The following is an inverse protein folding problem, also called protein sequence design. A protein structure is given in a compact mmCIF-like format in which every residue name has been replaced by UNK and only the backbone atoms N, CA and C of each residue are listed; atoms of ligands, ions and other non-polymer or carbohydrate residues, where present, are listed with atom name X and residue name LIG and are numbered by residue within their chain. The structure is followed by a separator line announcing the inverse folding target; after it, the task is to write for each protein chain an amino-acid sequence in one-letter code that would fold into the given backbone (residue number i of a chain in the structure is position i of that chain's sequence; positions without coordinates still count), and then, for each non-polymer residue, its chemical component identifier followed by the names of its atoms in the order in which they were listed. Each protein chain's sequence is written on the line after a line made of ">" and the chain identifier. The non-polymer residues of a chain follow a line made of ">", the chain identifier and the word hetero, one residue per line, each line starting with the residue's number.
data_IF_964492697829
#
_entry.id   IF_964492697829
#
_cell.length_a   1.000
_cell.length_b   1.000
_cell.length_c   1.000
_cell.angle_alpha   90.00
_cell.angle_beta   90.00
_cell.angle_gamma   90.00
#
_symmetry.space_group_name_H-M   'P 1'
#
loop_
_entity.id
_entity.type
_entity.pdbx_description
1 polymer ?
#
# COMPACT_ATOMS: atom_id res chain seq x y z
N UNK A 1 -34.27 -15.36 5.72
CA UNK A 1 -34.97 -14.02 4.90
C UNK A 1 -34.14 -12.36 5.50
N UNK A 2 -33.64 -12.72 6.72
CA UNK A 2 -33.23 -11.30 7.38
C UNK A 2 -31.46 -11.18 6.68
N UNK A 3 -30.82 -12.14 6.03
CA UNK A 3 -29.72 -12.07 5.31
C UNK A 3 -29.86 -11.75 4.01
N UNK A 4 -30.72 -11.70 3.25
CA UNK A 4 -31.60 -11.36 1.83
C UNK A 4 -31.14 -9.59 1.69
N UNK A 5 -32.48 -9.57 3.81
CA UNK A 5 -32.72 -7.79 3.21
C UNK A 5 -31.06 -6.79 3.50
N UNK A 6 -30.20 -7.71 4.78
CA UNK A 6 -28.92 -7.18 4.85
C UNK A 6 -28.51 -6.90 3.57
N UNK A 7 -28.06 -7.95 2.30
CA UNK A 7 -27.28 -7.95 1.51
C UNK A 7 -27.83 -7.14 0.37
N UNK A 8 -29.59 -6.57 -0.23
CA UNK A 8 -29.98 -5.53 -0.36
C UNK A 8 -29.25 -4.00 0.34
N UNK A 9 -29.60 -3.85 1.46
CA UNK A 9 -29.09 -2.58 2.28
C UNK A 9 -27.49 -2.64 1.75
N UNK A 10 -26.71 -3.71 1.81
CA UNK A 10 -25.19 -3.49 1.68
C UNK A 10 -25.17 -2.99 0.29
N UNK A 11 -25.96 -3.19 -1.02
CA UNK A 11 -26.02 -3.40 -2.69
C UNK A 11 -26.05 -2.08 -2.71
N UNK A 12 -27.36 -1.66 -1.53
CA UNK A 12 -27.56 -0.25 -1.80
C UNK A 12 -26.87 1.01 -1.71
N UNK A 13 -26.35 1.07 -0.65
CA UNK A 13 -25.19 1.79 0.69
C UNK A 13 -24.20 1.54 -0.93
N UNK A 14 -23.74 0.25 -1.64
CA UNK A 14 -22.26 0.37 -2.35
C UNK A 14 -22.46 1.11 -3.50
N UNK A 15 -23.81 0.64 -4.10
CA UNK A 15 -24.32 1.57 -5.45
C UNK A 15 -24.49 3.33 -4.79
N UNK A 16 -25.12 3.66 -3.95
CA UNK A 16 -24.60 5.45 -3.52
C UNK A 16 -23.29 5.61 -3.47
N UNK A 17 -22.34 4.74 -3.02
CA UNK A 17 -21.17 5.58 -2.83
C UNK A 17 -20.56 5.44 -3.85
N UNK A 18 -20.61 4.40 -4.86
CA UNK A 18 -19.79 4.04 -6.22
C UNK A 18 -20.67 5.42 -7.13
N UNK A 19 -22.09 5.49 -6.66
CA UNK A 19 -22.36 7.10 -7.71
C UNK A 19 -22.40 8.41 -6.68
N UNK A 20 -21.71 8.50 -6.01
CA UNK A 20 -21.34 9.34 -5.15
C UNK A 20 -19.58 9.61 -5.75
N UNK A 21 -19.06 8.36 -5.30
CA UNK A 21 -17.07 8.88 -5.35
C UNK A 21 -16.87 8.03 -6.45
N UNK A 22 -17.70 7.31 -7.43
CA UNK A 22 -16.78 6.72 -9.01
C UNK A 22 -17.38 7.02 -10.11
N UNK A 23 -17.79 8.06 -10.20
CA UNK A 23 -17.80 9.44 -10.99
C UNK A 23 -16.88 10.05 -11.52
N UNK A 24 -15.59 9.94 -10.49
CA UNK A 24 -14.21 10.19 -10.84
C UNK A 24 -13.63 9.91 -11.99
N UNK A 25 -13.62 10.70 -13.41
CA UNK A 25 -12.53 10.38 -14.82
C UNK A 25 -11.42 10.17 -14.22
N UNK A 26 -10.74 9.35 -13.72
CA UNK A 26 -8.97 9.12 -13.44
C UNK A 26 -8.45 9.06 -14.52
N UNK A 27 -7.55 9.93 -15.17
CA UNK A 27 -6.65 9.79 -15.71
C UNK A 27 -6.33 8.34 -16.06
N UNK A 28 -5.86 7.69 -17.57
CA UNK A 28 -5.69 6.19 -17.23
C UNK A 28 -4.19 6.32 -17.22
N UNK A 29 -4.25 4.97 -16.29
CA UNK A 29 -2.83 4.80 -16.09
C UNK A 29 -1.75 5.04 -16.46
N UNK A 30 -0.60 5.89 -16.48
CA UNK A 30 0.17 6.12 -17.03
C UNK A 30 1.47 5.53 -17.37
N UNK A 31 1.30 5.23 -18.44
CA UNK A 31 2.98 4.57 -19.10
C UNK A 31 4.10 5.24 -18.94
N UNK A 32 5.26 4.98 -17.77
CA UNK A 32 6.68 5.32 -17.90
C UNK A 32 6.76 5.86 -19.45
N UNK A 33 7.51 6.58 -19.45
CA UNK A 33 8.27 7.11 -21.27
C UNK A 33 9.95 6.73 -20.62
N UNK A 34 10.49 6.43 -19.73
CA UNK A 34 12.07 5.97 -19.30
C UNK A 34 11.45 4.61 -19.50
N UNK A 35 12.88 3.99 -20.16
CA UNK A 35 13.32 2.54 -20.14
C UNK A 35 13.52 1.93 -18.44
N UNK A 36 12.71 0.88 -18.56
CA UNK A 36 12.83 0.27 -16.94
C UNK A 36 14.08 0.23 -16.43
N UNK A 37 15.21 0.21 -17.01
CA UNK A 37 16.21 0.27 -16.33
C UNK A 37 16.65 1.88 -15.56
N UNK A 38 16.29 2.70 -16.58
CA UNK A 38 16.31 4.30 -15.87
C UNK A 38 14.55 4.52 -14.60
N UNK A 39 13.94 3.39 -14.51
CA UNK A 39 13.18 4.00 -13.22
C UNK A 39 13.58 3.87 -12.19
N UNK A 40 12.88 4.93 -11.51
CA UNK A 40 13.33 5.17 -9.97
C UNK A 40 11.78 4.34 -9.06
N UNK A 41 11.72 2.97 -8.75
CA UNK A 41 10.84 2.53 -8.14
C UNK A 41 10.41 2.48 -6.48
N UNK A 42 9.15 2.93 -6.43
CA UNK A 42 8.94 2.70 -5.23
C UNK A 42 7.63 1.76 -5.28
N UNK A 43 7.50 1.06 -3.41
CA UNK A 43 6.45 0.21 -3.64
C UNK A 43 5.32 0.33 -2.12
N UNK A 44 4.48 0.31 -2.33
CA UNK A 44 3.46 0.42 -1.12
C UNK A 44 2.34 -0.38 -0.75
N UNK A 45 2.35 -1.22 0.32
CA UNK A 45 1.47 -2.21 1.07
C UNK A 45 0.58 -1.85 1.66
N UNK A 46 -0.88 -2.42 1.73
CA UNK A 46 -1.49 -2.46 3.07
C UNK A 46 -1.91 -3.78 3.45
N UNK A 47 -0.66 -4.20 3.08
CA UNK A 47 -0.61 -5.76 4.04
C UNK A 47 -0.44 -5.87 5.59
N UNK A 48 -0.20 -4.19 5.87
CA UNK A 48 0.12 -4.10 7.52
C UNK A 48 1.52 -4.36 7.89
N UNK A 49 2.49 -3.95 6.74
CA UNK A 49 3.81 -4.32 7.23
C UNK A 49 4.34 -3.23 7.94
N UNK A 50 5.42 -2.80 8.88
CA UNK A 50 5.94 -2.36 9.39
C UNK A 50 7.31 -2.47 10.03
N UNK A 51 8.21 -1.16 10.64
CA UNK A 51 8.94 -1.54 11.27
C UNK A 51 9.12 -2.38 12.83
N UNK A 52 9.78 -2.98 13.52
CA UNK A 52 9.27 -3.75 14.34
C UNK A 52 9.38 -2.76 15.42
N UNK A 53 10.29 -1.66 15.66
CA UNK A 53 10.34 -0.23 16.26
C UNK A 53 8.96 0.54 16.67
N UNK A 54 8.65 0.44 15.53
CA UNK A 54 7.27 1.00 15.44
C UNK A 54 5.65 0.60 16.30
N UNK A 55 5.01 1.57 16.47
CA UNK A 55 3.90 0.87 17.19
C UNK A 55 3.20 0.07 15.93
N UNK A 56 2.49 -1.18 16.27
CA UNK A 56 1.63 -1.78 15.32
C UNK A 56 0.49 -0.71 15.13
N UNK A 57 -0.38 -1.21 14.09
CA UNK A 57 -1.54 -0.42 13.39
C UNK A 57 -2.86 -1.08 14.12
N UNK A 58 -3.96 0.00 14.47
CA UNK A 58 -4.95 -0.15 14.96
C UNK A 58 -5.64 -1.69 14.26
N UNK A 59 -6.26 -2.61 14.50
CA UNK A 59 -6.69 -3.68 13.49
C UNK A 59 -7.64 -3.18 13.87
N UNK A 60 -8.64 -2.97 15.02
CA UNK A 60 -10.04 -3.34 15.65
C UNK A 60 -10.23 -2.16 15.28
N UNK A 61 -10.49 -0.80 15.09
CA UNK A 61 -10.67 0.50 14.80
C UNK A 61 -10.29 0.79 13.33
N UNK A 62 -9.34 0.48 12.86
CA UNK A 62 -8.69 0.74 11.67
C UNK A 62 -7.88 1.66 11.80
N UNK A 63 -6.89 1.69 10.83
CA UNK A 63 -5.48 2.58 10.87
C UNK A 63 -5.34 3.49 9.92
N UNK A 64 -5.58 4.68 9.39
CA UNK A 64 -5.09 5.41 8.07
C UNK A 64 -3.59 6.36 8.09
N UNK A 65 -2.58 5.82 9.64
CA UNK A 65 -1.62 6.16 9.49
C UNK A 65 -0.88 5.06 8.23
N UNK A 66 0.22 5.95 7.75
CA UNK A 66 1.50 5.47 6.76
C UNK A 66 2.65 5.71 7.75
N UNK A 67 3.55 4.43 7.65
CA UNK A 67 4.50 3.66 7.75
C UNK A 67 5.32 3.60 6.60
N UNK A 68 6.37 4.78 7.16
CA UNK A 68 7.62 4.98 6.59
C UNK A 68 9.16 4.07 6.07
N UNK A 69 8.90 2.67 5.40
CA UNK A 69 9.82 1.30 5.31
C UNK A 69 10.78 2.24 4.35
N UNK A 70 12.18 2.27 4.70
CA UNK A 70 13.25 2.39 4.22
C UNK A 70 13.56 0.92 2.98
N UNK A 71 13.88 1.30 1.45
CA UNK A 71 13.70 0.62 1.10
C UNK A 71 15.13 -0.65 1.13
N UNK A 72 15.81 -0.07 2.13
CA UNK A 72 17.44 -1.12 2.31
C UNK A 72 16.91 -2.02 3.24
N UNK A 73 15.46 -1.61 4.03
CA UNK A 73 15.31 -3.08 5.47
C UNK A 73 15.36 -4.27 4.27
N UNK A 74 15.56 -4.87 5.58
CA UNK A 74 15.57 -6.71 5.58
C UNK A 74 14.19 -7.34 6.37
N UNK A 75 14.54 -8.44 5.96
CA UNK A 75 12.85 -9.04 6.84
C UNK A 75 13.13 -9.01 8.22
N UNK A 76 14.11 -8.57 8.80
CA UNK A 76 14.48 -8.59 9.97
C UNK A 76 14.41 -7.49 10.97
N UNK A 77 13.96 -6.12 10.02
CA UNK A 77 13.65 -4.98 10.94
C UNK A 77 12.14 -5.17 10.74
N UNK A 78 11.32 -5.98 9.80
CA UNK A 78 9.81 -6.10 9.33
C UNK A 78 9.18 -6.59 10.33
N UNK A 79 7.80 -6.57 10.53
CA UNK A 79 6.50 -7.02 11.27
C UNK A 79 5.66 -6.74 10.71
N UNK A 80 4.17 -7.76 10.90
CA UNK A 80 2.80 -7.53 10.49
C UNK A 80 2.02 -7.06 11.58
N UNK A 81 0.92 -6.43 11.55
CA UNK A 81 -0.08 -6.51 12.14
C UNK A 81 -1.48 -5.85 11.11
N UNK A 82 -2.44 -7.45 11.02
CA UNK A 82 -3.36 -7.35 10.03
C UNK A 82 -4.22 -8.38 11.01
N UNK A 83 -5.38 -8.04 10.82
CA UNK A 83 -6.46 -9.72 11.46
C UNK A 83 -7.40 -9.94 10.19
N UNK A 84 -7.50 -9.01 9.09
CA UNK A 84 -8.58 -9.13 7.97
C UNK A 84 -7.90 -10.44 6.93
N UNK A 85 -6.36 -11.06 7.39
CA UNK A 85 -6.14 -11.73 6.60
C UNK A 85 -5.08 -13.08 7.30
N UNK A 86 -4.67 -14.05 7.13
CA UNK A 86 -3.44 -15.25 7.65
C UNK A 86 -2.54 -14.35 7.27
N UNK A 87 -1.84 -13.42 8.37
CA UNK A 87 -0.41 -13.28 8.51
C UNK A 87 0.53 -13.87 8.22
N UNK A 88 0.64 -15.28 8.42
CA UNK A 88 1.60 -16.35 8.44
C UNK A 88 3.03 -16.53 7.76
N UNK A 89 2.04 -16.36 6.36
CA UNK A 89 3.46 -16.42 4.99
C UNK A 89 3.91 -14.89 5.35
N UNK A 90 3.45 -13.96 5.52
CA UNK A 90 4.11 -12.96 5.83
C UNK A 90 4.96 -12.99 7.15
N UNK A 91 4.81 -13.23 7.93
CA UNK A 91 5.74 -13.37 9.39
C UNK A 91 6.72 -14.30 8.58
N UNK A 92 6.93 -15.29 7.86
CA UNK A 92 7.51 -16.26 7.81
C UNK A 92 8.35 -15.88 6.84
N UNK A 93 7.87 -14.88 5.85
CA UNK A 93 8.50 -14.47 4.68
C UNK A 93 7.76 -13.25 3.86
N UNK A 94 8.33 -12.38 4.72
CA UNK A 94 7.86 -10.64 4.39
C UNK A 94 7.57 -10.36 2.56
N UNK A 95 8.59 -10.55 1.79
CA UNK A 95 8.52 -10.74 0.55
C UNK A 95 7.78 -11.35 -0.57
N UNK A 96 6.64 -12.18 0.36
CA UNK A 96 5.01 -12.40 -0.34
C UNK A 96 3.93 -11.19 0.05
N UNK A 97 4.43 -10.11 0.77
CA UNK A 97 3.26 -8.66 0.67
C UNK A 97 4.30 -7.62 0.69
N UNK A 98 5.77 -7.46 0.20
CA UNK A 98 6.58 -6.98 0.39
C UNK A 98 7.65 -7.15 -0.21
N UNK A 99 8.24 -7.24 -1.31
CA UNK A 99 9.17 -7.49 -2.17
C UNK A 99 10.51 -7.06 -2.04
N UNK A 100 11.02 -6.77 -0.90
CA UNK A 100 11.70 -6.00 -0.64
C UNK A 100 13.23 -6.41 -1.14
N UNK A 101 13.47 -7.75 -0.92
CA UNK A 101 14.66 -7.95 -1.28
C UNK A 101 14.92 -8.54 -3.30
N UNK A 102 13.47 -9.33 -3.52
CA UNK A 102 13.95 -8.84 -4.67
C UNK A 102 13.51 -7.75 -5.86
N UNK A 103 12.82 -7.00 -4.95
CA UNK A 103 13.34 -5.29 -5.69
C UNK A 103 14.66 -4.90 -5.48
N UNK A 104 15.52 -5.22 -4.50
CA UNK A 104 16.93 -4.73 -4.19
C UNK A 104 18.08 -5.79 -5.19
N UNK A 105 17.21 -6.72 -5.20
CA UNK A 105 18.29 -7.39 -6.55
C UNK A 105 17.77 -6.78 -8.00
N UNK A 106 16.81 -6.75 -8.31
CA UNK A 106 16.36 -6.01 -9.64
C UNK A 106 17.03 -4.61 -10.00
N UNK A 107 17.22 -3.85 -8.66
CA UNK A 107 18.02 -2.87 -8.76
C UNK A 107 19.93 -3.29 -9.03
N UNK A 108 20.25 -3.79 -8.17
CA UNK A 108 21.37 -4.50 -8.37
C UNK A 108 21.94 -4.87 -9.48
N UNK A 109 20.76 -5.79 -10.49
CA UNK A 109 21.18 -6.16 -11.42
C UNK A 109 20.94 -5.03 -12.78
N UNK A 110 20.91 -3.87 -12.26
CA UNK A 110 20.43 -2.83 -13.30
C UNK A 110 19.14 -3.41 -14.03
N UNK A 111 18.15 -4.04 -13.81
CA UNK A 111 17.22 -4.39 -14.40
C UNK A 111 16.19 -2.82 -14.50
N UNK A 112 16.20 -2.22 -13.08
CA UNK A 112 15.53 -1.16 -12.78
C UNK A 112 16.59 0.09 -12.51
N UNK A 113 16.27 0.99 -12.29
CA UNK A 113 17.53 2.19 -12.57
C UNK A 113 17.71 2.01 -11.04
N UNK A 114 16.56 2.75 -10.16
CA UNK A 114 16.87 2.60 -8.35
C UNK A 114 15.42 2.58 -7.61
N UNK A 115 15.75 2.09 -6.89
CA UNK A 115 14.74 2.48 -5.50
C UNK A 115 14.48 3.54 -5.14
N UNK A 116 13.22 3.95 -4.51
CA UNK A 116 13.13 5.22 -4.12
C UNK A 116 13.47 4.73 -2.22
N UNK A 117 14.30 5.72 -1.58
CA UNK A 117 14.79 5.24 -0.21
C UNK A 117 13.92 4.94 0.42
N UNK A 118 12.35 5.50 0.21
CA UNK A 118 10.98 5.08 1.21
C UNK A 118 9.92 4.11 0.79
N UNK A 119 9.63 3.35 0.92
CA UNK A 119 8.46 2.64 0.46
C UNK A 119 7.55 2.37 1.36
N UNK A 120 6.55 2.13 1.88
CA UNK A 120 5.09 3.02 2.54
C UNK A 120 4.46 1.31 3.06
N UNK A 121 4.33 1.66 4.31
CA UNK A 121 3.28 0.56 5.17
C UNK A 121 2.31 0.98 5.27
N UNK A 122 0.64 0.34 5.30
CA UNK A 122 -0.62 0.61 5.74
C UNK A 122 -1.50 -0.56 6.37
N UNK A 123 -2.25 -0.46 7.19
CA UNK A 123 -3.63 -0.96 7.22
C UNK A 123 -4.35 -1.37 6.03
N UNK A 124 -4.76 -2.71 5.69
CA UNK A 124 -5.71 -2.36 4.79
C UNK A 124 -7.31 -2.19 5.28
N UNK A 125 -7.90 -2.21 6.69
CA UNK A 125 -8.60 -1.76 7.45
C UNK A 125 -8.80 -0.01 7.67
N UNK A 126 -9.45 0.28 6.85
CA UNK A 126 -9.40 2.01 6.79
C UNK A 126 -11.03 2.62 6.91
N UNK A 127 -11.47 2.42 7.58
CA UNK A 127 -13.01 2.95 8.01
C UNK A 127 -13.13 4.49 7.89
N UNK A 128 -11.77 5.37 8.20
CA UNK A 128 -12.24 6.88 7.49
C UNK A 128 -11.48 7.09 6.69
N UNK A 129 -12.19 6.84 4.86
CA UNK A 129 -11.75 7.67 4.56
C UNK A 129 -12.02 9.07 3.79
N UNK A 130 -12.31 9.84 4.93
CA UNK A 130 -12.09 10.87 4.88
C UNK A 130 -10.53 11.95 5.43
N UNK A 131 -9.91 10.76 6.24
CA UNK A 131 -8.70 10.73 6.64
C UNK A 131 -7.83 10.25 5.44
N UNK A 132 -8.27 9.12 4.96
CA UNK A 132 -6.93 8.68 4.10
C UNK A 132 -6.76 9.20 2.90
N UNK A 133 -8.30 9.68 2.31
CA UNK A 133 -8.08 11.05 0.90
C UNK A 133 -7.39 12.34 1.65
N UNK A 134 -7.75 13.01 2.56
CA UNK A 134 -7.33 14.28 3.07
C UNK A 134 -5.71 14.51 3.45
N UNK A 135 -5.40 13.29 4.33
CA UNK A 135 -4.08 12.89 5.64
C UNK A 135 -3.30 12.22 4.11
N UNK A 136 -3.62 10.58 4.59
CA UNK A 136 -2.42 9.80 4.15
C UNK A 136 -2.30 9.72 2.25
N UNK A 137 -2.98 9.71 1.53
CA UNK A 137 -2.59 9.71 0.32
C UNK A 137 -1.75 11.18 0.26
N UNK A 138 -2.29 12.40 0.67
CA UNK A 138 -1.58 13.53 0.30
C UNK A 138 -0.31 13.26 0.91
N UNK A 139 0.49 13.05 2.16
CA UNK A 139 2.02 12.48 2.47
C UNK A 139 2.02 11.72 1.89
N UNK A 140 1.57 10.25 0.85
CA UNK A 140 2.38 9.57 -0.11
C UNK A 140 2.87 10.16 -1.14
N UNK A 141 1.93 10.93 -1.56
CA UNK A 141 1.77 11.73 -3.01
C UNK A 141 3.12 12.50 -2.72
N UNK A 142 3.05 13.31 -2.04
CA UNK A 142 4.30 14.35 -1.53
C UNK A 142 5.58 13.89 -1.39
N UNK A 143 5.69 12.86 -0.60
CA UNK A 143 7.10 11.90 -1.06
C UNK A 143 7.72 11.65 -1.87
N UNK A 144 6.50 10.41 -2.23
CA UNK A 144 6.99 9.89 -3.99
C UNK A 144 7.55 11.09 -4.98
N UNK A 145 6.84 12.45 -4.80
CA UNK A 145 7.29 13.66 -5.59
C UNK A 145 8.34 13.78 -5.14
N UNK A 146 8.83 14.07 -3.83
CA UNK A 146 10.05 14.77 -3.53
C UNK A 146 11.58 13.70 -3.28
N UNK A 147 10.45 12.67 -3.26
CA UNK A 147 11.81 11.49 -3.97
C UNK A 147 11.89 10.96 -5.69
N UNK A 148 11.18 11.52 -5.85
CA UNK A 148 11.07 11.58 -7.41
C UNK A 148 11.25 9.98 -8.43
N UNK A 149 9.72 9.26 -7.71
CA UNK A 149 9.33 8.37 -8.31
C UNK A 149 9.11 8.45 -9.42
N UNK A 150 9.41 7.10 -10.69
CA UNK A 150 8.54 7.08 -11.83
C UNK A 150 7.75 5.87 -11.40
N UNK A 151 7.97 5.35 -10.91
CA UNK A 151 6.83 4.01 -11.29
C UNK A 151 6.53 3.39 -9.25
N UNK A 152 5.19 3.62 -8.83
CA UNK A 152 4.97 2.61 -7.67
C UNK A 152 3.68 1.51 -7.81
N UNK A 153 5.08 0.38 -7.35
CA UNK A 153 4.10 -0.62 -7.12
C UNK A 153 2.99 -0.72 -6.03
N UNK A 154 2.14 -0.86 -6.36
CA UNK A 154 0.79 -0.92 -4.95
C UNK A 154 0.29 -2.59 -4.73
N UNK A 155 0.63 -3.42 -3.72
CA UNK A 155 0.43 -4.18 -3.20
C UNK A 155 -0.96 -4.63 -2.14
N UNK A 156 -1.73 -5.30 -2.42
CA UNK A 156 -2.89 -5.14 -1.37
C UNK A 156 -2.78 -6.11 -0.45
N UNK A 157 -1.75 -6.64 -0.13
CA UNK A 157 -1.19 -8.34 0.73
C UNK A 157 -1.90 -9.75 -0.23
#
# INVERSE_FOLDING_TARGET
>A
MISKIKDLIFQKIAKRSIKKHGSEVVDPLQQPKKPMNEWRVAFLTTAGIHLKEEAPFDVEAGDWSVRYIPSTSVHDDLTVSHTHYDTKAAEEDVNTVLPVKALQELEKEGTIGSLTPTFFGMMGYIPRVDKLMNESVPLIIKRLKEEHADVVLLSPG
#
